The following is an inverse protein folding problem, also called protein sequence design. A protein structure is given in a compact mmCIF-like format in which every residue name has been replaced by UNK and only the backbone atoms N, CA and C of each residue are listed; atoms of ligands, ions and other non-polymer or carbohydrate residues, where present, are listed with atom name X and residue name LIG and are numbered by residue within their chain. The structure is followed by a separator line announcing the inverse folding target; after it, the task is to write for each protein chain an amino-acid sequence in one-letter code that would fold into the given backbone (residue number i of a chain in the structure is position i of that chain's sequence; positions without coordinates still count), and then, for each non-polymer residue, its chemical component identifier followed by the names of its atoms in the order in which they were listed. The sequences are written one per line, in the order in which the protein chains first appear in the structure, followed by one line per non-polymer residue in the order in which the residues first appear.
data_IF_152590001628
#
_entry.id   IF_152590001628
#
_cell.length_a   1.000
_cell.length_b   1.000
_cell.length_c   1.000
_cell.angle_alpha   90.00
_cell.angle_beta   90.00
_cell.angle_gamma   90.00
#
_symmetry.space_group_name_H-M   'P 1'
#
loop_
_entity.id
_entity.type
_entity.pdbx_description
1 polymer ?
#
# COMPACT_ATOMS: atom_id res chain seq x y z
N UNK A 1 61.94 18.02 20.77
CA UNK A 1 61.93 19.43 20.40
C UNK A 1 60.51 19.99 19.97
N UNK A 2 60.02 20.76 20.91
CA UNK A 2 58.85 21.55 20.98
C UNK A 2 57.27 21.23 20.46
N UNK A 3 56.43 20.81 21.03
CA UNK A 3 55.46 21.84 21.67
C UNK A 3 55.04 23.00 20.50
N UNK A 4 53.41 22.83 20.74
CA UNK A 4 52.45 23.88 20.47
C UNK A 4 51.28 22.98 20.60
N UNK A 5 50.49 23.49 21.81
CA UNK A 5 48.88 23.28 21.77
C UNK A 5 47.83 24.87 21.92
N UNK A 6 46.91 24.57 20.88
CA UNK A 6 45.81 25.58 20.74
C UNK A 6 44.33 24.77 21.09
N UNK A 7 44.07 24.92 22.27
CA UNK A 7 42.93 24.65 22.50
C UNK A 7 41.79 26.13 22.15
N UNK A 8 40.45 25.85 21.38
CA UNK A 8 39.30 26.63 21.33
C UNK A 8 38.18 26.02 22.05
N UNK A 9 37.60 26.85 23.11
CA UNK A 9 36.26 26.71 23.68
C UNK A 9 35.39 27.47 23.35
N UNK A 10 33.66 27.24 23.27
CA UNK A 10 33.18 28.05 22.29
C UNK A 10 32.26 27.81 23.79
N UNK A 11 31.54 29.29 24.35
CA UNK A 11 31.21 29.41 25.21
C UNK A 11 29.36 30.24 24.71
N UNK A 12 28.62 29.73 25.59
CA UNK A 12 27.01 29.97 25.31
C UNK A 12 26.89 31.73 25.32
N UNK A 13 25.86 31.71 24.60
CA UNK A 13 24.99 33.15 25.07
C UNK A 13 23.77 33.32 24.97
N UNK A 14 23.94 34.52 26.18
CA UNK A 14 22.44 34.75 27.12
C UNK A 14 21.90 35.70 26.54
N UNK A 15 20.54 35.97 26.41
CA UNK A 15 19.85 36.95 25.68
C UNK A 15 19.43 37.98 26.83
N UNK A 16 19.37 39.20 26.49
CA UNK A 16 19.41 40.42 27.14
C UNK A 16 18.19 41.12 26.77
N UNK A 17 17.21 42.00 27.92
CA UNK A 17 15.74 42.61 27.30
C UNK A 17 16.60 44.32 27.06
N UNK A 18 15.25 44.26 26.73
CA UNK A 18 15.42 45.74 26.06
C UNK A 18 14.61 47.06 27.22
N UNK A 19 15.38 48.30 26.88
CA UNK A 19 14.92 49.34 28.14
C UNK A 19 13.09 50.30 27.44
N UNK A 20 13.04 50.49 28.87
CA UNK A 20 11.78 51.67 28.61
C UNK A 20 12.09 53.33 28.31
N UNK A 21 11.02 53.48 27.58
CA UNK A 21 11.28 55.32 27.59
C UNK A 21 10.29 56.05 28.19
N UNK A 22 10.52 57.28 28.78
CA UNK A 22 9.38 58.10 30.24
C UNK A 22 8.05 59.32 29.40
N UNK A 23 7.66 59.45 30.16
CA UNK A 23 6.37 60.74 29.92
C UNK A 23 7.26 62.07 30.24
N UNK A 24 6.37 63.05 29.43
CA UNK A 24 7.19 64.27 30.12
C UNK A 24 5.59 65.65 29.80
N UNK A 25 5.09 65.99 30.77
CA UNK A 25 4.18 66.76 31.46
C UNK A 25 4.52 67.74 31.00
N UNK A 26 3.69 68.91 30.67
CA UNK A 26 3.38 70.35 30.73
C UNK A 26 1.99 70.87 31.57
N UNK A 27 1.98 71.71 32.38
CA UNK A 27 0.87 72.19 33.11
C UNK A 27 0.81 73.37 32.81
N UNK A 28 -0.50 74.64 32.53
CA UNK A 28 -0.83 75.47 33.69
C UNK A 28 -1.32 76.45 32.50
N UNK A 29 -3.19 76.26 33.52
CA UNK A 29 -4.04 77.63 33.56
C UNK A 29 -4.18 78.82 32.93
N UNK A 30 -5.33 79.18 32.10
CA UNK A 30 -6.37 80.17 32.34
C UNK A 30 -6.95 81.63 32.22
N UNK A 31 -7.57 81.66 31.54
CA UNK A 31 -8.84 82.65 31.68
C UNK A 31 -9.94 83.12 30.38
N UNK A 32 -11.02 83.72 30.59
CA UNK A 32 -12.75 83.80 29.84
C UNK A 32 -12.24 84.86 29.31
N UNK A 33 -13.35 84.38 27.95
CA UNK A 33 -14.20 85.55 27.45
C UNK A 33 -15.28 84.87 26.71
N UNK A 34 -16.23 85.24 27.09
CA UNK A 34 -18.00 85.13 26.38
C UNK A 34 -18.00 86.02 25.20
N UNK A 35 -18.22 85.34 23.83
CA UNK A 35 -19.17 86.02 23.13
C UNK A 35 -20.07 85.24 22.03
N UNK A 36 -21.46 85.44 22.57
CA UNK A 36 -22.54 84.71 22.18
C UNK A 36 -23.17 85.42 20.54
N UNK A 37 -22.32 84.03 19.19
CA UNK A 37 -23.84 84.17 18.42
C UNK A 37 -24.89 82.98 18.15
N UNK A 38 -25.68 83.60 17.97
CA UNK A 38 -26.89 82.89 17.91
C UNK A 38 -27.21 82.40 16.28
N UNK A 39 -27.63 81.33 16.02
CA UNK A 39 -28.63 80.61 14.92
C UNK A 39 -29.50 79.66 15.49
N UNK A 40 -30.75 79.78 15.40
CA UNK A 40 -32.42 79.02 15.63
C UNK A 40 -32.07 78.02 15.05
N UNK A 41 -33.08 77.27 14.94
CA UNK A 41 -32.83 75.51 14.97
C UNK A 41 -33.18 74.90 13.60
N UNK A 42 -32.66 73.81 13.34
CA UNK A 42 -32.72 73.11 12.02
C UNK A 42 -33.48 71.78 12.82
N UNK A 43 -34.12 70.64 12.39
CA UNK A 43 -35.07 69.71 12.93
C UNK A 43 -34.05 68.86 13.25
N UNK A 44 -34.23 68.20 13.97
CA UNK A 44 -33.93 66.64 14.29
C UNK A 44 -34.55 65.62 13.35
N UNK A 45 -33.97 65.01 12.30
CA UNK A 45 -34.68 64.51 11.94
C UNK A 45 -33.99 62.68 12.79
N UNK A 46 -35.01 62.55 12.80
CA UNK A 46 -34.84 60.75 13.75
C UNK A 46 -34.23 60.04 12.59
N UNK A 47 -32.77 59.71 12.57
CA UNK A 47 -32.35 58.80 12.09
C UNK A 47 -32.59 57.71 12.32
N UNK A 48 -33.07 57.09 11.94
CA UNK A 48 -33.44 55.65 12.51
C UNK A 48 -32.19 54.98 11.84
N UNK A 49 -31.25 54.28 13.08
CA UNK A 49 -30.54 53.79 13.22
C UNK A 49 -31.16 52.40 12.31
N UNK A 50 -30.95 52.19 10.85
CA UNK A 50 -31.28 50.58 10.28
C UNK A 50 -30.19 49.91 10.83
N UNK A 51 -30.35 49.33 12.29
CA UNK A 51 -29.18 47.93 12.35
C UNK A 51 -29.42 47.05 11.62
N UNK A 52 -28.67 46.93 10.67
CA UNK A 52 -28.68 45.72 9.88
C UNK A 52 -28.28 45.02 10.67
N UNK A 53 -28.59 44.15 11.20
CA UNK A 53 -28.68 42.53 11.24
C UNK A 53 -27.96 42.24 9.94
N UNK A 54 -26.77 41.94 10.18
CA UNK A 54 -26.07 40.89 9.56
C UNK A 54 -26.14 39.38 10.27
N UNK A 55 -27.59 39.06 9.55
CA UNK A 55 -27.48 37.70 9.58
C UNK A 55 -26.00 36.71 9.84
N UNK A 56 -25.80 36.61 10.93
CA UNK A 56 -24.82 35.79 10.55
C UNK A 56 -24.69 34.64 9.69
N UNK A 57 -23.87 34.92 8.97
CA UNK A 57 -24.14 34.16 7.66
C UNK A 57 -24.20 32.12 8.69
N UNK A 58 -25.31 32.14 7.41
CA UNK A 58 -25.48 30.08 7.58
C UNK A 58 -24.77 29.96 6.42
N UNK A 59 -23.56 29.60 7.21
CA UNK A 59 -21.89 29.10 6.46
C UNK A 59 -22.32 27.60 6.23
N UNK A 60 -22.79 27.36 5.55
CA UNK A 60 -23.49 25.93 4.95
C UNK A 60 -21.88 24.87 5.42
N UNK A 61 -21.86 24.16 6.33
CA UNK A 61 -20.66 24.00 6.94
C UNK A 61 -20.44 22.65 6.22
N UNK A 62 -19.51 21.96 5.65
CA UNK A 62 -19.48 20.37 5.28
C UNK A 62 -18.27 20.42 6.34
N UNK A 63 -18.02 18.71 7.37
CA UNK A 63 -17.45 18.11 7.96
C UNK A 63 -17.18 16.82 7.86
N UNK A 64 -16.17 16.34 7.09
CA UNK A 64 -16.15 14.90 6.81
C UNK A 64 -15.15 14.32 8.06
N UNK A 65 -15.15 13.15 8.71
CA UNK A 65 -14.76 11.98 9.15
C UNK A 65 -14.45 10.94 8.64
N UNK A 66 -13.04 10.87 8.54
CA UNK A 66 -13.30 9.23 8.32
C UNK A 66 -12.34 8.78 9.19
N UNK A 67 -12.74 7.18 9.15
CA UNK A 67 -11.68 6.40 10.22
C UNK A 67 -10.60 6.47 10.45
N UNK A 68 -10.00 6.76 11.59
CA UNK A 68 -8.59 7.27 12.36
C UNK A 68 -7.62 5.83 12.09
N UNK A 69 -6.45 5.96 11.31
CA UNK A 69 -6.11 5.01 11.27
C UNK A 69 -5.46 4.24 9.71
N UNK A 70 -5.24 3.15 9.41
CA UNK A 70 -5.33 2.47 8.51
C UNK A 70 -6.46 1.28 7.95
N UNK A 71 -6.65 0.93 7.08
CA UNK A 71 -7.39 -0.56 6.78
C UNK A 71 -6.85 -1.22 5.83
N UNK A 72 -6.89 -3.02 6.23
CA UNK A 72 -5.52 -3.62 6.18
C UNK A 72 -7.01 -4.58 5.44
N UNK A 73 -6.44 -5.30 4.17
CA UNK A 73 -6.61 -5.94 3.08
C UNK A 73 -5.61 -6.79 2.51
N UNK A 74 -6.02 -7.89 1.57
CA UNK A 74 -4.99 -8.89 0.95
C UNK A 74 -5.57 -8.79 -0.23
N UNK A 75 -4.27 -9.02 -1.29
CA UNK A 75 -4.46 -8.80 -2.45
C UNK A 75 -5.99 -9.99 -3.52
N UNK A 76 -6.66 -9.47 -3.99
CA UNK A 76 -8.08 -10.18 -4.72
C UNK A 76 -8.96 -9.79 -3.88
N UNK A 77 -8.69 -8.87 -2.36
CA UNK A 77 -9.85 -9.16 -1.50
C UNK A 77 -10.96 -8.17 -1.80
N UNK A 78 -11.40 -7.15 -0.80
CA UNK A 78 -12.66 -6.09 -0.97
C UNK A 78 -12.61 -5.61 0.29
N UNK A 79 -12.52 -4.02 0.07
CA UNK A 79 -12.25 -3.21 1.15
C UNK A 79 -12.76 -2.33 0.92
N UNK A 80 -13.69 -1.56 2.05
CA UNK A 80 -13.97 -0.35 2.35
C UNK A 80 -13.00 0.77 2.83
N UNK A 81 -13.31 1.78 1.50
CA UNK A 81 -12.71 3.00 2.72
C UNK A 81 -13.40 4.00 3.26
N UNK A 82 -13.74 4.08 4.25
CA UNK A 82 -15.01 4.42 5.48
C UNK A 82 -14.39 6.24 5.49
N UNK A 83 -15.40 6.64 4.65
CA UNK A 83 -16.10 8.39 4.67
C UNK A 83 -16.87 8.33 5.03
N UNK A 84 -17.41 8.87 6.05
CA UNK A 84 -18.68 10.07 6.65
C UNK A 84 -18.36 10.96 6.73
N UNK A 85 -19.51 12.07 6.14
CA UNK A 85 -19.96 13.49 6.04
C UNK A 85 -21.09 13.65 6.83
N UNK A 86 -20.81 14.81 7.79
CA UNK A 86 -22.56 16.01 8.13
C UNK A 86 -21.95 16.93 7.41
N UNK A 87 -23.21 17.69 7.33
CA UNK A 87 -23.41 19.28 6.64
C UNK A 87 -24.68 19.70 7.71
N UNK A 88 -24.15 20.94 7.76
CA UNK A 88 -25.49 21.89 8.34
C UNK A 88 -25.45 23.02 7.75
N UNK A 89 -27.12 23.15 6.90
CA UNK A 89 -27.94 22.60 7.90
C UNK A 89 -28.32 21.35 6.87
N UNK A 90 -29.35 20.52 7.77
CA UNK A 90 -28.81 19.24 7.15
C UNK A 90 -29.68 18.87 6.10
N UNK A 91 -30.68 19.81 6.12
CA UNK A 91 -31.82 20.31 5.31
C UNK A 91 -31.06 20.29 3.46
N UNK A 92 -29.78 20.18 3.15
CA UNK A 92 -29.38 20.69 1.72
C UNK A 92 -29.57 18.93 1.19
N UNK A 93 -29.83 19.93 -0.30
CA UNK A 93 -30.12 18.54 -1.31
C UNK A 93 -29.01 18.02 -1.64
N UNK A 94 -29.02 16.61 -1.38
CA UNK A 94 -27.85 15.39 -1.21
C UNK A 94 -27.49 15.24 -2.97
N UNK A 95 -28.50 16.03 -3.99
CA UNK A 95 -27.77 15.98 -5.04
C UNK A 95 -27.19 17.06 -5.72
N UNK A 96 -26.77 17.90 -4.61
CA UNK A 96 -25.74 19.03 -4.64
C UNK A 96 -24.12 18.71 -3.71
N UNK A 97 -24.37 17.67 -3.19
CA UNK A 97 -23.33 17.10 -2.57
C UNK A 97 -22.18 16.33 -3.75
N UNK A 98 -20.83 16.59 -3.88
CA UNK A 98 -20.27 15.89 -4.62
C UNK A 98 -19.23 15.23 -3.65
N UNK A 99 -18.86 14.03 -3.79
CA UNK A 99 -18.12 13.44 -3.48
C UNK A 99 -17.11 12.76 -4.24
N UNK A 100 -15.73 13.20 -3.83
CA UNK A 100 -14.70 12.88 -4.75
C UNK A 100 -13.51 11.93 -4.01
N UNK A 101 -13.24 10.50 -4.44
CA UNK A 101 -12.39 10.03 -4.27
C UNK A 101 -10.70 10.14 -4.99
N UNK A 102 -9.82 10.39 -4.10
CA UNK A 102 -8.59 10.45 -5.30
C UNK A 102 -7.27 9.48 -4.22
N UNK A 103 -6.34 8.97 -5.28
CA UNK A 103 -4.86 8.26 -4.92
C UNK A 103 -4.05 9.47 -4.45
N UNK A 104 -3.90 9.35 -3.20
CA UNK A 104 -2.15 10.36 -3.25
C UNK A 104 -0.70 9.91 -3.89
N UNK A 105 -0.50 9.94 -5.49
CA UNK A 105 0.71 9.27 -5.47
C UNK A 105 2.14 9.95 -5.36
N UNK A 106 1.95 11.27 -5.43
CA UNK A 106 3.20 12.05 -4.85
C UNK A 106 2.63 13.09 -4.01
N UNK A 107 3.58 14.20 -3.19
CA UNK A 107 2.67 15.15 -2.57
C UNK A 107 2.18 16.04 -3.35
N UNK A 108 1.93 16.29 -4.52
CA UNK A 108 1.44 17.23 -5.38
C UNK A 108 0.81 16.44 -6.63
N UNK A 109 0.78 15.28 -6.18
CA UNK A 109 -0.43 14.16 -7.15
C UNK A 109 -1.15 13.30 -7.18
N UNK A 110 -2.26 13.72 -7.75
CA UNK A 110 -3.45 12.87 -7.12
C UNK A 110 -3.99 11.96 -8.66
N UNK A 111 -4.00 10.73 -8.38
CA UNK A 111 -5.03 10.00 -9.48
C UNK A 111 -6.56 10.18 -8.66
N UNK A 112 -7.51 10.57 -9.70
CA UNK A 112 -9.27 10.39 -9.85
C UNK A 112 -9.24 8.93 -9.45
N UNK A 113 -9.86 8.54 -8.80
CA UNK A 113 -10.64 7.15 -8.29
C UNK A 113 -12.06 7.09 -8.69
N UNK A 114 -12.83 7.99 -8.16
CA UNK A 114 -14.20 7.82 -8.05
C UNK A 114 -14.41 8.66 -7.93
N UNK A 115 -15.62 9.58 -8.59
CA UNK A 115 -16.59 11.20 -8.34
C UNK A 115 -17.96 10.71 -8.42
N UNK A 116 -18.86 11.01 -7.39
CA UNK A 116 -20.41 11.34 -7.62
C UNK A 116 -20.56 12.41 -7.38
N UNK A 117 -21.76 12.88 -8.00
CA UNK A 117 -23.03 13.88 -8.00
C UNK A 117 -23.81 13.62 -7.75
N UNK A 118 -24.59 13.75 -6.79
CA UNK A 118 -25.89 13.00 -6.49
C UNK A 118 -25.85 11.82 -6.57
N UNK A 119 -26.93 11.42 -8.24
CA UNK A 119 -27.13 10.04 -8.79
C UNK A 119 -25.95 9.40 -10.00
N UNK A 120 -25.38 10.64 -10.38
CA UNK A 120 -24.56 10.25 -11.61
C UNK A 120 -22.71 10.42 -10.73
N UNK A 121 -22.39 9.25 -11.82
CA UNK A 121 -21.18 8.77 -10.55
C UNK A 121 -20.16 8.16 -12.14
N UNK A 122 -18.95 8.60 -12.10
CA UNK A 122 -17.74 8.30 -12.75
C UNK A 122 -16.48 7.28 -12.10
N UNK A 123 -16.35 6.38 -12.04
CA UNK A 123 -14.82 5.46 -11.92
C UNK A 123 -14.04 5.77 -13.21
N UNK A 124 -12.87 6.04 -12.20
CA UNK A 124 -11.17 6.00 -13.72
C UNK A 124 -10.45 5.42 -13.06
N UNK A 125 -9.54 5.45 -14.18
CA UNK A 125 -8.49 4.31 -14.70
C UNK A 125 -8.62 2.81 -14.53
N UNK A 126 -7.56 2.36 -13.76
CA UNK A 126 -7.84 1.23 -13.22
C UNK A 126 -9.02 0.68 -12.76
N UNK A 127 -9.62 1.55 -11.80
CA UNK A 127 -10.77 1.25 -10.90
C UNK A 127 -11.91 1.06 -11.54
N UNK A 128 -11.78 0.96 -12.63
CA UNK A 128 -13.37 0.73 -13.39
C UNK A 128 -13.76 -0.56 -13.29
N UNK A 129 -14.87 -0.44 -12.96
CA UNK A 129 -15.58 -2.14 -12.46
C UNK A 129 -15.40 -2.31 -11.52
N UNK A 130 -14.60 -1.93 -10.31
CA UNK A 130 -14.74 -2.74 -8.85
C UNK A 130 -14.35 -1.33 -8.19
N UNK A 131 -14.73 -0.28 -8.34
CA UNK A 131 -15.18 0.64 -7.31
C UNK A 131 -16.33 1.28 -7.35
N UNK A 132 -16.76 0.43 -5.94
CA UNK A 132 -18.53 1.07 -5.93
C UNK A 132 -18.78 2.22 -4.96
N UNK A 133 -19.66 2.95 -4.60
CA UNK A 133 -20.02 3.57 -3.25
C UNK A 133 -21.04 2.81 -2.53
N UNK A 134 -20.62 2.64 -1.01
CA UNK A 134 -21.39 1.68 -0.35
C UNK A 134 -22.61 2.36 0.00
N UNK A 135 -22.97 3.32 -0.36
CA UNK A 135 -24.32 3.80 0.01
C UNK A 135 -25.58 3.43 1.45
N UNK A 136 -24.32 3.51 2.37
CA UNK A 136 -24.74 2.77 3.70
C UNK A 136 -26.14 3.77 4.50
N UNK A 137 -26.25 4.71 3.77
CA UNK A 137 -27.24 5.72 4.58
C UNK A 137 -26.91 7.27 3.78
N UNK A 138 -27.78 8.58 4.80
CA UNK A 138 -27.32 9.47 4.29
C UNK A 138 -25.99 10.15 5.35
N UNK A 139 -25.33 11.07 4.46
CA UNK A 139 -23.60 11.20 5.06
C UNK A 139 -22.89 10.43 4.61
N UNK A 140 -23.03 9.04 4.19
CA UNK A 140 -22.21 8.40 4.08
C UNK A 140 -21.58 8.02 2.26
N UNK A 141 -20.10 8.47 2.27
CA UNK A 141 -18.74 8.65 1.43
C UNK A 141 -18.11 7.54 0.71
N UNK A 142 -18.72 6.69 2.01
CA UNK A 142 -17.43 5.47 1.89
C UNK A 142 -17.59 4.63 0.34
N UNK A 143 -16.39 4.17 -0.06
CA UNK A 143 -16.53 3.50 -0.90
C UNK A 143 -15.78 1.96 -0.79
N UNK A 144 -16.24 1.27 -1.68
CA UNK A 144 -15.73 -0.38 -1.42
C UNK A 144 -15.33 -0.41 -3.18
N UNK A 145 -14.05 -1.03 -2.42
CA UNK A 145 -12.83 -1.52 -3.80
C UNK A 145 -12.14 -3.11 -3.57
N UNK A 146 -13.50 -3.57 -4.88
CA UNK A 146 -13.10 -4.81 -4.62
C UNK A 146 -11.77 -5.31 -5.69
N UNK A 147 -11.43 -6.61 -5.53
CA UNK A 147 -9.96 -7.79 -6.42
C UNK A 147 -8.97 -6.49 -6.04
N UNK A 148 -8.82 -6.04 -4.63
CA UNK A 148 -7.69 -5.25 -4.74
C UNK A 148 -6.42 -5.70 -5.34
N UNK A 149 -5.57 -4.83 -5.69
CA UNK A 149 -4.38 -4.78 -6.34
C UNK A 149 -3.11 -4.70 -5.51
N UNK A 150 -1.89 -4.62 -6.00
CA UNK A 150 -0.51 -4.33 -5.47
C UNK A 150 -0.53 -2.78 -5.54
N UNK A 151 -1.19 -2.12 -6.22
CA UNK A 151 -1.09 -0.88 -6.96
C UNK A 151 -2.08 -0.06 -6.42
N UNK A 152 -2.88 -0.61 -5.53
CA UNK A 152 -4.27 -0.05 -4.87
C UNK A 152 -3.34 0.34 -3.65
N UNK A 153 -2.47 0.10 -3.04
CA UNK A 153 -1.27 0.64 -1.74
C UNK A 153 -1.33 2.09 -1.51
N UNK A 154 -1.87 2.47 -0.41
CA UNK A 154 -1.50 3.57 -0.94
C UNK A 154 -2.45 4.75 0.50
N UNK A 155 -1.92 5.94 0.36
CA UNK A 155 -3.22 7.13 0.82
C UNK A 155 -4.07 7.67 -0.29
N UNK A 156 -5.33 7.66 0.61
CA UNK A 156 -6.52 8.09 -0.47
C UNK A 156 -6.87 9.39 0.50
N UNK A 157 -7.81 9.72 -0.20
CA UNK A 157 -8.26 11.25 -0.37
C UNK A 157 -10.03 11.01 -0.10
N UNK A 158 -10.73 11.51 0.36
CA UNK A 158 -11.69 11.81 0.20
C UNK A 158 -12.10 13.00 0.92
N UNK A 159 -13.15 13.93 -0.69
CA UNK A 159 -13.20 15.28 -0.73
C UNK A 159 -14.95 15.07 -0.49
N UNK A 160 -15.36 16.12 0.15
CA UNK A 160 -16.87 16.18 -0.15
C UNK A 160 -16.94 17.68 -0.11
N UNK A 161 -18.03 18.13 -1.30
CA UNK A 161 -18.05 19.44 -1.54
C UNK A 161 -19.69 19.80 -1.67
N UNK A 162 -20.48 20.80 -1.12
CA UNK A 162 -21.35 21.34 -1.09
C UNK A 162 -21.05 22.80 -2.10
N UNK A 163 -22.07 23.47 -2.24
CA UNK A 163 -21.99 24.87 -3.05
C UNK A 163 -21.43 25.79 -2.35
N UNK A 164 -20.71 25.70 -1.37
CA UNK A 164 -20.12 26.82 -0.58
C UNK A 164 -18.75 26.44 0.19
N UNK A 165 -18.14 25.30 0.77
CA UNK A 165 -17.34 24.84 1.17
C UNK A 165 -17.21 23.08 0.57
N UNK A 166 -15.75 22.87 0.96
CA UNK A 166 -14.86 21.70 0.91
C UNK A 166 -14.49 21.10 1.96
N UNK A 167 -14.72 19.73 2.68
CA UNK A 167 -14.08 19.52 3.55
C UNK A 167 -13.43 17.71 2.94
N UNK A 168 -11.99 17.39 3.65
CA UNK A 168 -11.23 16.38 2.90
C UNK A 168 -11.19 15.46 4.07
N UNK A 169 -10.84 14.31 4.26
CA UNK A 169 -10.87 13.34 5.01
C UNK A 169 -9.62 12.56 4.23
N UNK A 170 -8.34 11.80 5.03
CA UNK A 170 -7.25 10.53 4.14
C UNK A 170 -8.00 9.33 5.26
N UNK A 171 -7.55 8.22 4.05
CA UNK A 171 -7.66 6.66 4.75
C UNK A 171 -6.53 6.36 3.92
N UNK A 172 -5.41 5.06 4.93
CA UNK A 172 -4.46 4.54 4.14
C UNK A 172 -5.20 3.57 3.82
N UNK A 173 -4.44 2.46 2.41
CA UNK A 173 -4.74 1.45 2.78
C UNK A 173 -3.51 0.93 2.92
N UNK A 174 -3.40 -0.05 3.37
CA UNK A 174 -2.30 -1.25 3.57
C UNK A 174 -2.62 -2.65 3.26
N UNK A 175 -1.66 -3.41 2.67
CA UNK A 175 -1.67 -4.56 2.51
C UNK A 175 -0.97 -5.71 3.07
N UNK A 176 -1.79 -6.76 3.59
CA UNK A 176 -1.14 -8.10 3.85
C UNK A 176 -0.52 -8.66 3.13
N UNK A 177 0.67 -8.92 3.44
CA UNK A 177 2.31 -9.23 2.61
C UNK A 177 3.82 -9.30 3.51
N UNK A 178 4.87 -9.46 2.99
CA UNK A 178 5.98 -9.37 2.93
C UNK A 178 6.97 -9.10 2.16
N UNK A 179 7.61 -8.42 3.31
CA UNK A 179 9.25 -7.38 2.62
C UNK A 179 10.04 -8.19 2.05
N UNK A 180 10.97 -8.12 1.00
CA UNK A 180 12.40 -9.07 0.77
C UNK A 180 13.03 -8.36 0.27
N UNK A 181 14.47 -8.78 0.66
CA UNK A 181 15.48 -8.18 -0.41
C UNK A 181 15.66 -8.42 -1.80
N UNK A 182 16.10 -7.72 -2.75
CA UNK A 182 16.14 -7.98 -4.06
C UNK A 182 17.59 -6.85 -4.80
N UNK A 183 18.12 -8.15 -5.23
CA UNK A 183 19.48 -7.67 -5.97
C UNK A 183 19.48 -8.17 -7.65
N UNK A 184 19.49 -8.10 -8.67
CA UNK A 184 19.54 -8.34 -9.94
C UNK A 184 21.08 -9.17 -10.51
N UNK A 185 21.30 -9.87 -10.97
CA UNK A 185 22.13 -10.86 -11.64
C UNK A 185 23.67 -10.16 -11.90
N UNK A 186 23.56 -8.75 -12.06
CA UNK A 186 24.92 -7.62 -12.29
C UNK A 186 25.73 -7.51 -10.79
N UNK A 187 24.91 -7.77 -9.35
CA UNK A 187 25.11 -7.76 -8.63
C UNK A 187 24.60 -6.82 -7.40
N UNK A 188 25.21 -6.30 -6.47
CA UNK A 188 25.12 -5.88 -5.25
C UNK A 188 24.87 -4.03 -6.00
N UNK A 189 23.87 -3.27 -5.32
CA UNK A 189 24.14 -1.88 -5.38
C UNK A 189 24.65 -1.55 -7.23
N UNK A 190 23.61 -2.20 -7.89
CA UNK A 190 23.43 -2.14 -9.62
C UNK A 190 22.00 -1.50 -9.74
N UNK A 191 20.95 -1.02 -9.29
CA UNK A 191 19.50 -0.25 -9.40
C UNK A 191 19.87 0.86 -8.95
N UNK A 192 19.27 2.00 -10.10
CA UNK A 192 18.80 3.48 -10.01
C UNK A 192 17.02 2.92 -9.17
N UNK A 193 17.07 4.09 -8.36
CA UNK A 193 15.37 4.27 -8.22
C UNK A 193 14.42 3.27 -9.19
N UNK A 194 14.30 4.20 -10.51
CA UNK A 194 13.30 3.81 -11.70
C UNK A 194 13.76 1.88 -12.09
N UNK A 195 15.05 1.40 -11.93
CA UNK A 195 15.41 0.40 -12.05
C UNK A 195 14.71 -0.49 -11.01
N UNK A 196 14.98 -0.29 -9.63
CA UNK A 196 14.55 -0.84 -8.83
C UNK A 196 12.83 -1.11 -8.15
N UNK A 197 11.71 -0.08 -9.00
CA UNK A 197 11.11 -0.05 -8.78
C UNK A 197 10.57 -1.30 -10.01
N UNK A 198 11.09 -0.94 -11.51
CA UNK A 198 10.77 -2.17 -12.38
C UNK A 198 11.58 -3.50 -11.84
N UNK A 199 12.71 -3.55 -11.23
CA UNK A 199 13.02 -5.11 -10.95
C UNK A 199 11.73 -5.43 -9.56
N UNK A 200 11.31 -4.95 -8.82
CA UNK A 200 10.67 -5.60 -7.86
C UNK A 200 9.06 -5.59 -8.44
N UNK A 201 8.62 -5.14 -9.79
CA UNK A 201 7.12 -5.15 -10.26
C UNK A 201 7.69 -6.85 -11.50
N UNK A 202 8.93 -6.53 -11.89
CA UNK A 202 9.16 -8.23 -12.73
C UNK A 202 9.01 -9.39 -11.64
N UNK A 203 9.06 -8.87 -10.30
CA UNK A 203 8.95 -10.42 -9.28
C UNK A 203 7.79 -10.56 -8.93
N UNK A 204 6.59 -9.88 -9.41
CA UNK A 204 5.27 -9.84 -9.12
C UNK A 204 5.10 -9.09 -7.49
N UNK A 205 5.93 -7.99 -7.28
CA UNK A 205 6.12 -7.12 -6.07
C UNK A 205 6.03 -5.67 -6.60
N UNK A 206 6.07 -4.74 -5.21
CA UNK A 206 6.22 -3.30 -5.65
C UNK A 206 7.42 -2.94 -4.53
N UNK A 207 7.70 -1.60 -4.55
CA UNK A 207 8.97 -0.87 -3.68
C UNK A 207 8.13 -1.33 -2.09
N UNK A 208 9.13 -1.42 -1.50
CA UNK A 208 8.09 -1.63 0.05
C UNK A 208 7.97 -0.21 0.59
N UNK A 209 7.23 0.28 1.11
CA UNK A 209 7.19 1.88 1.90
C UNK A 209 7.99 1.16 3.39
N UNK A 210 8.30 2.49 3.60
CA UNK A 210 8.94 2.47 5.23
C UNK A 210 8.50 1.71 6.25
N UNK A 211 6.91 1.92 6.61
CA UNK A 211 6.32 1.07 7.42
C UNK A 211 6.16 -0.19 7.12
N UNK A 212 6.23 -0.71 5.84
CA UNK A 212 6.31 -2.63 5.61
C UNK A 212 7.77 -2.79 6.09
N UNK A 213 8.89 -1.64 5.77
CA UNK A 213 10.43 -2.43 5.86
C UNK A 213 10.28 -2.79 7.68
N UNK A 214 9.68 -1.30 8.17
CA UNK A 214 10.02 -0.65 9.38
C UNK A 214 9.30 -2.24 10.43
N UNK A 215 8.07 -2.89 10.04
CA UNK A 215 7.33 -3.90 10.22
C UNK A 215 7.86 -5.10 10.04
N UNK A 216 8.80 -5.28 8.73
CA UNK A 216 9.47 -6.92 8.75
C UNK A 216 11.00 -6.91 9.31
N UNK A 217 11.36 -5.90 9.60
CA UNK A 217 12.28 -5.58 10.86
C UNK A 217 12.05 -5.86 12.24
N UNK A 218 10.58 -5.44 12.65
CA UNK A 218 9.86 -5.93 13.97
C UNK A 218 10.09 -7.42 13.79
N UNK A 219 9.64 -7.94 12.63
CA UNK A 219 9.50 -9.56 12.86
C UNK A 219 10.84 -10.60 12.55
N UNK A 220 12.16 -9.68 12.30
CA UNK A 220 12.97 -10.44 12.42
C UNK A 220 13.87 -10.05 11.24
N UNK A 221 13.45 -8.78 9.95
CA UNK A 221 14.25 -8.68 8.60
C UNK A 221 15.65 -8.50 9.12
N UNK A 222 16.77 -8.93 8.67
CA UNK A 222 18.31 -8.78 8.85
C UNK A 222 18.32 -8.29 7.62
N UNK A 223 18.82 -7.28 7.47
CA UNK A 223 18.99 -7.41 5.90
C UNK A 223 20.65 -5.97 5.75
N UNK A 224 22.05 -6.30 5.44
CA UNK A 224 22.72 -5.37 5.84
C UNK A 224 23.62 -4.90 4.54
N UNK A 225 22.54 -5.30 3.03
CA UNK A 225 22.38 -3.93 2.62
C UNK A 225 21.31 -3.12 1.99
N UNK A 226 21.72 -1.85 2.11
CA UNK A 226 20.87 -0.48 1.88
C UNK A 226 20.35 -0.78 0.29
N UNK A 227 18.78 -0.57 0.22
CA UNK A 227 17.67 -0.68 -0.77
C UNK A 227 16.93 0.30 -0.98
N UNK A 228 16.49 0.66 -2.04
CA UNK A 228 15.23 1.77 -1.86
C UNK A 228 14.14 1.39 -1.54
N UNK A 229 13.42 1.95 -1.35
CA UNK A 229 12.54 2.31 -0.97
C UNK A 229 10.84 2.67 -1.52
N UNK A 230 9.65 2.79 -1.67
CA UNK A 230 8.90 3.47 -2.89
C UNK A 230 9.08 5.60 -2.54
N UNK A 231 9.44 5.69 -1.24
CA UNK A 231 9.09 7.22 -1.22
C UNK A 231 10.41 7.40 -2.13
N UNK A 232 11.25 7.02 -2.75
CA UNK A 232 13.06 7.45 -2.68
C UNK A 232 13.88 7.19 -1.63
N UNK A 233 13.38 7.10 -0.41
CA UNK A 233 14.37 6.75 0.31
C UNK A 233 15.41 5.68 0.55
N UNK A 234 16.60 5.68 1.25
CA UNK A 234 17.31 4.20 0.96
C UNK A 234 17.81 3.79 2.23
N UNK A 235 17.42 2.56 2.68
CA UNK A 235 17.34 2.36 4.16
C UNK A 235 18.14 0.72 4.31
N UNK A 236 18.60 0.07 5.55
CA UNK A 236 18.12 -1.32 5.60
C UNK A 236 17.52 -1.71 7.03
N UNK A 237 17.06 -2.86 7.47
CA UNK A 237 17.05 -3.07 8.25
C UNK A 237 18.13 -3.79 8.92
N UNK A 238 18.50 -3.84 10.91
CA UNK A 238 19.42 -5.01 11.44
C UNK A 238 18.82 -5.13 12.60
N UNK A 239 18.93 -6.21 12.76
CA UNK A 239 17.68 -6.77 13.81
C UNK A 239 19.11 -7.26 14.98
N UNK A 240 20.32 -7.72 14.06
CA UNK A 240 21.47 -7.75 14.70
C UNK A 240 23.11 -7.12 14.87
N UNK A 241 23.19 -6.29 15.14
CA UNK A 241 24.40 -5.36 15.11
C UNK A 241 25.21 -6.05 15.36
N UNK A 242 26.39 -5.61 14.54
CA UNK A 242 27.66 -6.31 14.12
C UNK A 242 28.74 -5.44 12.96
N UNK A 243 29.95 -5.20 13.07
CA UNK A 243 31.00 -4.30 12.58
C UNK A 243 30.63 -4.07 11.53
N UNK A 244 30.69 -5.28 10.09
CA UNK A 244 30.31 -5.22 8.92
C UNK A 244 29.37 -4.30 8.29
N UNK A 245 28.17 -4.00 9.44
CA UNK A 245 26.83 -3.38 9.42
C UNK A 245 26.78 -2.43 10.25
N UNK A 246 27.29 -1.11 9.91
CA UNK A 246 27.12 -0.22 10.94
C UNK A 246 27.49 -0.45 11.99
N UNK A 247 28.47 -0.82 12.68
CA UNK A 247 29.04 -0.68 13.62
C UNK A 247 28.74 -1.89 14.76
N UNK A 248 29.04 -2.32 15.79
CA UNK A 248 28.55 -3.49 16.83
C UNK A 248 27.68 -2.44 18.20
N UNK A 249 28.21 -1.21 17.87
CA UNK A 249 27.73 -0.58 18.79
C UNK A 249 26.68 0.64 18.56
N UNK A 250 26.15 0.89 17.35
CA UNK A 250 24.81 1.04 17.00
C UNK A 250 23.56 0.25 17.13
N UNK A 251 22.73 0.80 17.82
CA UNK A 251 21.57 -0.05 18.50
C UNK A 251 20.29 -1.18 16.98
N UNK A 252 20.14 -2.11 17.17
CA UNK A 252 19.52 -2.79 16.09
C UNK A 252 18.46 -1.55 15.64
N UNK A 253 17.90 -1.70 14.51
CA UNK A 253 17.09 -0.94 13.99
C UNK A 253 16.98 -0.43 12.20
N UNK A 254 15.82 0.32 11.89
CA UNK A 254 16.54 0.53 10.45
C UNK A 254 16.61 1.63 10.33
N UNK A 255 18.02 1.48 9.30
CA UNK A 255 19.28 2.34 9.24
C UNK A 255 18.67 3.10 7.81
N UNK A 256 18.42 4.35 8.10
CA UNK A 256 18.41 5.55 7.00
C UNK A 256 19.76 6.23 6.38
N UNK A 257 19.85 6.30 4.96
CA UNK A 257 20.56 7.15 4.21
C UNK A 257 20.13 8.26 3.78
N UNK A 258 18.53 8.76 3.99
CA UNK A 258 17.79 9.45 3.22
C UNK A 258 17.33 9.26 2.22
N UNK A 259 16.73 9.99 1.85
CA UNK A 259 16.17 10.50 0.04
C UNK A 259 17.55 10.73 -0.69
N UNK A 260 17.86 10.13 -1.72
CA UNK A 260 18.62 9.75 -2.09
C UNK A 260 18.09 10.06 -4.08
N UNK A 261 19.60 10.50 -4.51
CA UNK A 261 19.38 11.26 -6.28
C UNK A 261 18.64 10.12 -6.90
N UNK A 262 17.99 9.99 -7.41
CA UNK A 262 16.86 8.43 -7.98
C UNK A 262 17.53 8.21 -9.50
N UNK A 263 18.41 9.08 -10.06
CA UNK A 263 19.08 8.77 -11.28
C UNK A 263 20.48 8.69 -11.10
N UNK A 264 20.65 9.26 -10.10
CA UNK A 264 23.08 8.95 -10.16
C UNK A 264 22.89 8.22 -9.39
N UNK A 265 22.42 7.39 -8.27
CA UNK A 265 22.60 6.78 -7.47
C UNK A 265 22.39 5.48 -7.32
N UNK A 266 22.72 4.14 -6.66
CA UNK A 266 22.33 2.34 -7.14
C UNK A 266 22.75 2.13 -5.70
N UNK A 267 21.52 1.21 -5.55
CA UNK A 267 21.34 0.80 -4.48
C UNK A 267 21.09 -0.80 -4.71
N UNK A 268 20.42 -1.39 -3.37
CA UNK A 268 19.88 -2.80 -3.75
C UNK A 268 17.81 -2.95 -3.72
N UNK A 269 17.42 -3.10 -3.98
CA UNK A 269 15.64 -2.92 -3.90
C UNK A 269 15.45 -3.59 -2.37
N UNK A 270 14.63 -3.03 -1.21
CA UNK A 270 13.14 -3.99 -1.31
C UNK A 270 12.23 -3.32 -1.30
N UNK A 271 11.58 -4.70 -1.98
CA UNK A 271 10.07 -5.19 -2.75
C UNK A 271 9.37 -5.54 -1.25
N UNK A 272 8.04 -5.32 -1.87
CA UNK A 272 6.84 -5.77 -1.02
C UNK A 272 5.97 -6.85 -1.80
N UNK A 273 5.45 -7.75 -1.57
CA UNK A 273 4.36 -8.62 -2.20
C UNK A 273 3.32 -9.10 -1.10
N UNK A 274 1.66 -9.36 -1.82
CA UNK A 274 1.22 -9.60 -1.18
C UNK A 274 0.75 -11.10 -1.54
N UNK A 275 -0.44 -11.73 -0.84
CA UNK A 275 -1.11 -13.28 -0.82
C UNK A 275 -1.23 -12.96 -2.56
N UNK A 276 -1.17 -14.30 -3.27
CA UNK A 276 -1.07 -15.00 -4.10
C UNK A 276 -2.36 -15.41 -4.84
N UNK A 277 -3.24 -15.04 -6.01
CA UNK A 277 -4.09 -15.65 -6.56
C UNK A 277 -3.39 -17.16 -7.22
N UNK A 278 -3.23 -18.08 -6.34
CA UNK A 278 -2.77 -19.06 -7.39
C UNK A 278 -1.65 -20.00 -6.34
N UNK A 279 -0.80 -20.96 -6.66
CA UNK A 279 0.14 -22.14 -6.07
C UNK A 279 1.74 -21.99 -6.48
N UNK A 280 2.36 -21.58 -5.36
CA UNK A 280 3.89 -22.17 -5.67
C UNK A 280 4.15 -23.32 -5.29
N UNK A 281 4.87 -24.38 -6.35
CA UNK A 281 5.43 -25.48 -5.50
C UNK A 281 6.54 -25.94 -5.87
N UNK A 282 7.16 -26.96 -5.65
CA UNK A 282 8.65 -27.56 -5.95
C UNK A 282 8.23 -28.94 -6.86
N UNK A 283 8.52 -28.78 -7.85
CA UNK A 283 8.38 -29.84 -8.73
C UNK A 283 9.51 -30.86 -8.68
N UNK A 284 8.82 -32.20 -8.17
CA UNK A 284 9.50 -33.35 -7.94
C UNK A 284 9.64 -34.44 -8.85
N UNK A 285 9.24 -34.12 -9.79
CA UNK A 285 8.85 -35.76 -10.56
C UNK A 285 9.96 -35.31 -11.67
N UNK A 286 11.07 -34.28 -11.50
CA UNK A 286 12.33 -34.27 -12.22
C UNK A 286 13.71 -34.31 -11.42
N UNK A 287 14.60 -35.31 -11.84
CA UNK A 287 16.11 -34.52 -11.80
C UNK A 287 16.56 -33.45 -11.82
N UNK A 288 17.08 -33.35 -10.81
CA UNK A 288 18.12 -31.76 -11.32
C UNK A 288 18.34 -31.28 -12.72
N UNK A 289 17.65 -29.97 -13.04
CA UNK A 289 17.81 -29.77 -14.23
C UNK A 289 18.41 -28.27 -14.49
N UNK A 290 18.62 -28.13 -16.05
CA UNK A 290 19.60 -27.08 -15.71
C UNK A 290 18.11 -26.09 -16.30
N UNK A 291 18.86 -24.37 -15.94
CA UNK A 291 17.82 -23.29 -15.96
C UNK A 291 16.78 -23.37 -17.13
N UNK A 292 17.64 -23.69 -18.63
CA UNK A 292 17.05 -24.10 -19.68
C UNK A 292 15.46 -24.94 -19.75
N UNK A 293 15.95 -26.27 -19.42
CA UNK A 293 15.01 -27.66 -18.63
C UNK A 293 13.78 -27.31 -17.63
N UNK A 294 14.71 -26.42 -16.35
CA UNK A 294 13.67 -25.61 -15.45
C UNK A 294 12.17 -25.28 -16.43
N UNK A 295 12.80 -24.49 -16.66
CA UNK A 295 11.55 -23.52 -17.88
C UNK A 295 10.40 -24.31 -18.99
N UNK A 296 11.28 -25.01 -19.48
CA UNK A 296 10.42 -26.27 -19.82
C UNK A 296 9.56 -27.32 -18.96
N UNK A 297 10.23 -27.86 -18.21
CA UNK A 297 9.00 -28.29 -17.23
C UNK A 297 8.51 -28.06 -16.47
N UNK A 298 8.00 -26.45 -15.98
CA UNK A 298 7.25 -25.98 -15.67
C UNK A 298 6.20 -25.95 -16.74
N UNK A 299 6.51 -25.43 -17.94
CA UNK A 299 5.38 -25.18 -18.69
C UNK A 299 4.66 -26.90 -19.24
N UNK A 300 5.17 -27.39 -19.17
CA UNK A 300 4.69 -29.19 -19.75
C UNK A 300 4.50 -29.69 -18.37
N UNK A 301 4.05 -29.02 -17.32
CA UNK A 301 3.60 -29.10 -16.14
C UNK A 301 1.96 -28.45 -16.34
N UNK A 302 1.85 -27.12 -17.40
CA UNK A 302 0.49 -26.56 -16.97
C UNK A 302 1.05 -25.25 -16.43
N UNK A 303 2.44 -24.96 -16.08
CA UNK A 303 2.63 -23.77 -14.96
C UNK A 303 3.89 -22.98 -15.72
N UNK A 304 4.36 -21.98 -15.17
CA UNK A 304 5.68 -21.33 -15.35
C UNK A 304 6.61 -21.13 -14.25
N UNK A 305 7.51 -20.58 -14.30
CA UNK A 305 8.64 -20.95 -13.33
C UNK A 305 8.17 -19.63 -12.46
N UNK A 306 8.24 -19.90 -10.83
CA UNK A 306 7.79 -19.06 -10.32
C UNK A 306 8.77 -17.81 -10.37
N UNK A 307 8.39 -16.37 -9.64
CA UNK A 307 8.61 -15.44 -9.24
C UNK A 307 9.09 -15.25 -8.39
N UNK A 308 10.24 -14.63 -7.61
CA UNK A 308 10.90 -14.26 -6.78
C UNK A 308 9.56 -13.84 -5.78
N UNK A 309 9.47 -12.80 -6.24
CA UNK A 309 8.23 -12.51 -4.90
C UNK A 309 7.19 -13.42 -4.80
N UNK A 310 6.65 -13.92 -5.73
CA UNK A 310 5.84 -15.34 -5.55
C UNK A 310 6.31 -16.31 -4.60
N UNK A 311 7.38 -16.76 -4.56
CA UNK A 311 8.17 -17.51 -3.87
C UNK A 311 8.18 -16.96 -2.18
N UNK A 312 8.51 -15.94 -1.76
CA UNK A 312 8.25 -15.21 -0.59
C UNK A 312 6.70 -15.08 0.12
N UNK A 313 6.01 -14.72 -0.72
CA UNK A 313 4.45 -14.87 -0.72
C UNK A 313 3.93 -16.27 -0.13
N UNK A 314 4.35 -17.50 -1.05
CA UNK A 314 4.19 -19.12 -0.67
C UNK A 314 4.89 -19.19 0.31
N UNK A 315 6.01 -18.79 0.50
CA UNK A 315 6.85 -19.21 1.96
C UNK A 315 5.98 -18.30 3.48
N UNK A 316 5.62 -17.29 3.30
CA UNK A 316 5.23 -16.62 3.65
C UNK A 316 3.42 -17.11 4.30
N UNK A 317 2.51 -17.46 3.14
CA UNK A 317 1.30 -17.80 3.24
C UNK A 317 0.54 -18.95 2.94
N UNK A 318 1.23 -19.58 2.34
CA UNK A 318 1.42 -21.19 1.90
C UNK A 318 2.39 -21.67 2.77
N UNK A 319 2.87 -21.64 3.90
CA UNK A 319 3.86 -21.70 4.84
C UNK A 319 4.66 -23.11 3.53
N UNK A 320 5.25 -22.73 2.63
CA UNK A 320 6.10 -23.46 1.86
C UNK A 320 7.25 -23.61 2.39
N UNK A 321 7.76 -24.68 2.92
CA UNK A 321 9.05 -25.09 3.88
C UNK A 321 9.59 -26.50 2.75
N UNK A 322 11.08 -26.10 2.29
CA UNK A 322 11.55 -27.10 1.50
C UNK A 322 13.16 -26.77 1.41
N UNK A 323 13.75 -27.54 2.12
CA UNK A 323 14.79 -27.70 2.08
C UNK A 323 16.01 -28.27 0.75
N UNK A 324 15.01 -27.36 -0.30
CA UNK A 324 16.32 -27.78 -1.77
C UNK A 324 16.14 -26.88 -2.84
N UNK A 325 17.15 -26.63 -3.14
CA UNK A 325 17.43 -25.21 -4.17
C UNK A 325 16.87 -25.40 -5.56
N UNK A 326 16.48 -24.46 -5.94
CA UNK A 326 15.30 -24.12 -6.84
C UNK A 326 16.25 -22.94 -7.98
N UNK A 327 15.56 -22.87 -9.15
CA UNK A 327 15.12 -22.42 -10.35
C UNK A 327 14.62 -21.06 -9.86
N UNK A 328 14.74 -20.01 -9.80
CA UNK A 328 13.61 -19.16 -10.22
C UNK A 328 13.70 -18.52 -11.58
N UNK A 329 12.47 -17.55 -12.31
CA UNK A 329 12.57 -16.90 -13.54
C UNK A 329 13.39 -16.56 -13.74
N UNK A 330 13.62 -15.06 -12.66
CA UNK A 330 14.92 -14.37 -12.98
C UNK A 330 16.55 -15.02 -13.02
N UNK A 331 16.23 -16.81 -12.78
CA UNK A 331 17.87 -17.41 -13.23
C UNK A 331 18.45 -17.09 -11.75
N UNK A 332 17.92 -16.77 -10.45
CA UNK A 332 18.47 -17.10 -8.90
C UNK A 332 17.73 -18.34 -8.68
N UNK A 333 18.50 -18.92 -7.69
CA UNK A 333 18.65 -20.34 -7.57
C UNK A 333 18.39 -19.91 -5.63
N UNK A 334 16.39 -20.06 -5.26
CA UNK A 334 16.33 -20.17 -3.76
C UNK A 334 15.60 -21.00 -3.32
N UNK A 335 15.39 -21.28 -2.04
CA UNK A 335 15.00 -22.58 -1.21
C UNK A 335 14.11 -21.41 -0.61
N UNK A 336 12.82 -22.03 -0.05
CA UNK A 336 11.87 -21.32 1.23
C UNK A 336 12.43 -22.14 2.80
N UNK A 337 12.65 -21.76 4.02
CA UNK A 337 12.51 -22.34 5.38
C UNK A 337 11.29 -21.82 6.11
N UNK A 338 10.98 -22.63 6.22
CA UNK A 338 9.64 -21.98 7.32
C UNK A 338 10.41 -22.38 8.70
N UNK A 339 10.51 -24.18 8.91
CA UNK A 339 10.73 -24.62 10.06
C UNK A 339 12.48 -24.51 9.90
N UNK A 340 13.01 -23.81 10.57
CA UNK A 340 14.53 -23.59 10.43
C UNK A 340 14.74 -25.31 11.13
N UNK A 341 16.05 -25.73 10.86
CA UNK A 341 16.81 -26.95 10.38
C UNK A 341 18.11 -26.82 10.11
N UNK A 342 19.28 -27.72 11.38
CA UNK A 342 20.38 -27.66 11.42
C UNK A 342 21.21 -28.15 10.09
N UNK A 343 20.68 -28.54 9.37
CA UNK A 343 21.15 -29.34 7.89
C UNK A 343 20.82 -28.70 6.89
N UNK A 344 19.98 -27.09 7.16
CA UNK A 344 19.29 -26.72 5.95
C UNK A 344 18.54 -25.32 6.37
N UNK A 345 19.69 -24.47 5.62
CA UNK A 345 19.18 -22.80 5.87
C UNK A 345 19.07 -21.93 6.78
N UNK A 346 19.95 -22.49 8.14
CA UNK A 346 20.50 -21.81 9.19
C UNK A 346 19.51 -22.07 10.20
N UNK A 347 19.50 -20.94 11.31
CA UNK A 347 18.49 -21.08 12.44
C UNK A 347 17.47 -20.29 12.86
N UNK A 348 17.61 -19.81 11.72
CA UNK A 348 16.29 -18.80 11.08
C UNK A 348 15.81 -18.99 9.40
N UNK A 349 13.89 -18.89 9.71
CA UNK A 349 13.29 -18.86 8.47
C UNK A 349 13.50 -17.49 8.15
N UNK A 350 12.99 -18.09 6.78
CA UNK A 350 13.28 -17.42 5.57
C UNK A 350 13.64 -18.04 4.03
N UNK A 351 13.52 -17.72 3.01
CA UNK A 351 14.25 -17.77 1.40
C UNK A 351 15.42 -17.63 1.53
N UNK A 352 16.47 -18.62 1.12
CA UNK A 352 17.55 -18.38 0.83
C UNK A 352 17.90 -17.98 -0.61
N UNK A 353 18.67 -17.56 -0.78
CA UNK A 353 19.26 -17.08 -1.78
C UNK A 353 20.74 -17.68 -2.08
N UNK A 354 20.79 -18.78 -3.22
CA UNK A 354 22.58 -18.84 -3.61
C UNK A 354 22.74 -18.46 -4.82
N UNK A 355 22.56 -16.91 -5.06
CA UNK A 355 23.39 -15.97 -6.19
C UNK A 355 22.55 -16.88 -7.82
N UNK A 356 23.18 -16.06 -8.83
CA UNK A 356 23.06 -16.37 -10.16
C UNK A 356 24.07 -17.69 -10.58
N UNK A 357 23.53 -18.66 -10.17
CA UNK A 357 24.62 -19.72 -11.18
C UNK A 357 24.52 -19.96 -12.81
N UNK A 358 25.68 -20.21 -13.12
CA UNK A 358 25.44 -20.70 -14.83
C UNK A 358 24.65 -21.42 -14.96
N UNK A 359 23.57 -20.77 -15.46
CA UNK A 359 22.51 -21.16 -16.42
C UNK A 359 22.29 -22.10 -17.44
N UNK A 360 23.60 -23.19 -17.79
CA UNK A 360 24.09 -24.09 -19.01
C UNK A 360 24.18 -25.35 -17.72
N UNK A 361 25.53 -25.07 -16.91
CA UNK A 361 26.40 -26.20 -16.13
C UNK A 361 25.36 -26.30 -15.07
N UNK A 362 25.36 -25.68 -14.12
CA UNK A 362 24.72 -25.81 -13.17
C UNK A 362 23.15 -26.44 -12.66
N UNK A 363 22.84 -27.77 -11.96
CA UNK A 363 21.82 -28.27 -12.03
C UNK A 363 20.99 -28.40 -10.71
N UNK A 364 19.70 -28.08 -10.47
CA UNK A 364 18.83 -27.25 -9.44
C UNK A 364 17.47 -28.27 -9.84
N UNK A 365 16.87 -27.86 -8.43
CA UNK A 365 15.36 -27.87 -8.79
C UNK A 365 14.45 -26.91 -9.20
N UNK A 366 13.16 -26.97 -9.69
CA UNK A 366 12.62 -25.74 -9.57
C UNK A 366 10.90 -25.54 -8.67
N UNK A 367 11.13 -24.41 -9.02
CA UNK A 367 10.04 -23.92 -8.10
C UNK A 367 8.93 -23.46 -9.62
N UNK A 368 7.83 -24.02 -9.55
CA UNK A 368 6.55 -23.56 -10.72
C UNK A 368 5.55 -22.65 -9.65
N UNK A 369 5.19 -21.97 -10.32
CA UNK A 369 3.88 -21.27 -10.45
C UNK A 369 2.87 -21.47 -10.84
N UNK A 370 1.79 -21.84 -10.39
CA UNK A 370 0.32 -22.18 -11.40
C UNK A 370 -0.71 -21.00 -10.59
N UNK A 371 -1.36 -20.11 -11.57
CA UNK A 371 -2.21 -19.26 -11.43
C UNK A 371 -3.50 -20.04 -11.21
N UNK A 372 -4.63 -19.51 -10.02
CA UNK A 372 -5.85 -20.42 -10.12
C UNK A 372 -6.47 -19.32 -11.21
N UNK A 373 -7.78 -21.21 -11.53
CA UNK A 373 -8.68 -20.04 -12.66
C UNK A 373 -9.41 -19.39 -11.91
N UNK A 374 -10.00 -18.16 -12.00
CA UNK A 374 -11.07 -17.67 -11.36
C UNK A 374 -12.47 -18.74 -11.85
N UNK A 375 -13.45 -19.10 -11.20
CA UNK A 375 -14.50 -19.81 -11.41
C UNK A 375 -15.50 -18.46 -11.43
N UNK A 376 -15.14 -18.09 -12.41
CA UNK A 376 -17.11 -17.12 -12.64
C UNK A 376 -16.48 -16.96 -14.29
N UNK A 377 -17.34 -17.93 -14.89
CA UNK A 377 -17.85 -17.99 -15.97
C UNK A 377 -18.87 -18.91 -15.76
N UNK A 378 -20.46 -19.00 -15.29
CA UNK A 378 -20.98 -19.62 -15.60
C UNK A 378 -21.49 -19.71 -17.05
N UNK A 379 -21.17 -21.13 -17.11
CA UNK A 379 -22.00 -21.23 -18.92
C UNK A 379 -23.01 -22.40 -18.73
N UNK A 380 -24.09 -22.55 -18.60
CA UNK A 380 -25.02 -23.38 -18.15
C UNK A 380 -24.83 -25.16 -18.51
N UNK A 381 -24.55 -26.00 -17.39
CA UNK A 381 -24.74 -27.21 -18.03
C UNK A 381 -25.76 -27.27 -17.50
N UNK A 382 -26.72 -27.65 -18.18
CA UNK A 382 -28.23 -28.17 -17.98
C UNK A 382 -27.87 -29.75 -17.83
N UNK A 383 -27.61 -29.90 -16.32
CA UNK A 383 -27.77 -31.02 -15.18
C UNK A 383 -29.13 -32.10 -15.90
N UNK A 384 -29.32 -32.80 -16.31
CA UNK A 384 -30.54 -33.16 -16.35
C UNK A 384 -30.52 -34.16 -15.39
N UNK A 385 -31.77 -33.73 -14.29
CA UNK A 385 -31.86 -34.48 -13.00
C UNK A 385 -32.58 -35.72 -13.41
N UNK A 386 -32.30 -36.97 -12.67
CA UNK A 386 -33.22 -38.42 -12.51
C UNK A 386 -33.98 -38.63 -11.77
N UNK A 387 -35.70 -38.57 -12.21
CA UNK A 387 -36.46 -38.90 -10.92
C UNK A 387 -37.33 -39.48 -11.46
N UNK A 388 -36.93 -40.51 -10.14
CA UNK A 388 -37.76 -41.80 -10.08
C UNK A 388 -39.25 -41.97 -10.69
N UNK A 389 -39.71 -42.96 -11.74
CA UNK A 389 -40.90 -43.67 -11.11
C UNK A 389 -40.87 -45.41 -11.34
N UNK A 390 -41.68 -45.60 -9.82
CA UNK A 390 -41.69 -47.15 -9.41
C UNK A 390 -42.70 -47.85 -10.15
N UNK A 391 -42.27 -48.82 -10.67
CA UNK A 391 -43.64 -50.40 -10.68
C UNK A 391 -44.48 -50.18 -11.70
N UNK A 392 -44.12 -51.64 -12.40
CA UNK A 392 -45.19 -52.78 -12.24
C UNK A 392 -45.30 -53.77 -13.36
N UNK A 393 -44.25 -54.66 -12.94
CA UNK A 393 -45.28 -56.33 -13.68
C UNK A 393 -45.30 -56.56 -14.67
N UNK A 394 -45.27 -57.43 -15.49
CA UNK A 394 -45.67 -58.76 -15.79
C UNK A 394 -44.89 -59.21 -17.76
N UNK A 395 -44.08 -60.16 -17.46
CA UNK A 395 -44.31 -61.85 -17.85
C UNK A 395 -44.48 -62.08 -19.26
N UNK A 396 -43.43 -62.83 -19.48
CA UNK A 396 -43.90 -64.09 -20.73
C UNK A 396 -42.45 -64.18 -21.05
N UNK A 397 -42.64 -65.43 -20.44
CA UNK A 397 -41.72 -66.67 -21.26
C UNK A 397 -40.63 -66.66 -22.21
N UNK A 398 -39.77 -67.56 -22.24
CA UNK A 398 -39.13 -69.03 -22.67
C UNK A 398 -38.23 -69.61 -22.50
N UNK A 399 -37.56 -70.40 -22.33
CA UNK A 399 -36.33 -71.41 -22.31
C UNK A 399 -36.44 -72.27 -23.80
N UNK A 400 -36.00 -72.60 -24.63
CA UNK A 400 -34.29 -73.50 -24.12
C UNK A 400 -33.37 -73.29 -24.83
N UNK A 401 -32.56 -73.90 -24.15
CA UNK A 401 -30.82 -74.61 -25.24
C UNK A 401 -31.01 -74.31 -26.20
N UNK A 402 -29.90 -74.70 -26.38
CA UNK A 402 -28.71 -75.63 -27.47
C UNK A 402 -27.55 -74.74 -27.80
N UNK A 403 -26.28 -75.36 -27.55
CA UNK A 403 -25.41 -76.05 -27.94
C UNK A 403 -23.78 -76.06 -28.64
N UNK A 404 -23.01 -76.38 -27.89
CA UNK A 404 -21.60 -77.00 -28.85
C UNK A 404 -20.81 -75.80 -29.42
N UNK A 405 -19.78 -75.58 -29.08
CA UNK A 405 -18.41 -75.72 -29.67
C UNK A 405 -17.83 -75.20 -31.04
N UNK A 406 -16.57 -74.59 -30.33
CA UNK A 406 -15.37 -74.87 -31.44
C UNK A 406 -15.05 -74.04 -32.45
N UNK A 407 -14.27 -72.56 -32.87
CA UNK A 407 -13.26 -72.83 -32.63
C UNK A 407 -12.41 -71.32 -32.04
#
# INVERSE_FOLDING_TARGET
MRTISSFHTVTLLKWSRPPAFGEMFFVVFILTSALSVTSLPAEIEKGRRKVVHVLEDDTGAVIVQTAPGKVVTHRGGSITLPCRFHHEPENTDPARIRIKWTKVTDALQFEDVFVALGRQQRVFGSYRGRVFLEQAGPGDASVIIQNVTLEDYGRYECEVTNDMEDDTGFVNLDLEGVVFPYYPREGRYKLNYHQAEDACKQQDAILASHSQLHKAWLEGLDWCNAGWLEDGSVQYPISHPRDQCGRKDNPAGVRNYGYRHKEDERYDAFCFTSKLNGKVYFLKRFKKVNYVEAMKACIRDGSVVAKVGQLYAAWKFQLLDRCEAGWMEDGSVRYPIVNPRSRCGGSQPGVRHLGFPDKKFRLYGVYCFRKNKDETAGGTEVTKSPTDNLTRRKSSNSIPMNATRVI
#
